data_IF_119917838669
#
_entry.id   IF_119917838669
#
_cell.length_a   1.000
_cell.length_b   1.000
_cell.length_c   1.000
_cell.angle_alpha   90.00
_cell.angle_beta   90.00
_cell.angle_gamma   90.00
#
_symmetry.space_group_name_H-M   'P 1'
#
loop_
_entity.id
_entity.type
_entity.pdbx_description
1 polymer ?
#
# COMPACT_ATOMS: atom_id res chain seq x y z
N UNK A 1 57.39 4.74 5.56
CA UNK A 1 56.74 3.62 5.99
C UNK A 1 55.60 3.45 6.14
N UNK A 2 54.96 4.11 6.80
CA UNK A 2 53.72 4.35 7.35
C UNK A 2 52.83 4.37 6.28
N UNK A 3 52.70 5.38 5.03
CA UNK A 3 51.92 5.98 3.78
C UNK A 3 51.64 4.41 3.19
N UNK A 4 52.96 4.32 3.22
CA UNK A 4 52.43 2.41 2.07
C UNK A 4 51.52 1.52 2.75
N UNK A 5 51.56 1.24 4.24
CA UNK A 5 50.65 0.22 5.09
C UNK A 5 48.93 1.05 4.81
N UNK A 6 48.87 2.13 4.62
CA UNK A 6 47.45 2.98 4.60
C UNK A 6 47.07 2.24 3.20
N UNK A 7 47.82 2.76 2.44
CA UNK A 7 47.11 2.36 0.95
C UNK A 7 47.10 0.65 0.64
N UNK A 8 47.91 0.11 1.30
CA UNK A 8 47.58 -1.38 1.35
C UNK A 8 46.16 -1.90 2.01
N UNK A 9 45.62 -1.30 2.84
CA UNK A 9 44.35 -1.67 3.69
C UNK A 9 43.97 -1.28 2.67
N UNK A 10 44.02 0.07 2.71
CA UNK A 10 42.70 0.91 1.76
C UNK A 10 42.03 -0.30 0.31
N UNK A 11 43.25 -0.54 -0.61
CA UNK A 11 43.21 -1.17 -1.55
C UNK A 11 42.98 -2.87 -1.52
N UNK A 12 42.64 -3.21 -0.26
CA UNK A 12 42.04 -4.61 0.30
C UNK A 12 40.60 -4.47 0.55
N UNK A 13 39.85 -3.54 1.33
CA UNK A 13 38.75 -2.99 1.14
C UNK A 13 37.91 -2.48 -0.12
N UNK A 14 38.95 -2.14 -1.22
CA UNK A 14 38.43 -1.83 -2.20
C UNK A 14 37.71 -3.09 -3.13
N UNK A 15 38.86 -4.00 -2.98
CA UNK A 15 38.44 -5.11 -3.70
C UNK A 15 37.86 -6.07 -2.94
N UNK A 16 37.25 -6.50 -1.57
CA UNK A 16 36.56 -7.27 -0.68
C UNK A 16 34.78 -6.32 -1.20
N UNK A 17 34.85 -5.05 -1.15
CA UNK A 17 33.51 -4.51 -1.86
C UNK A 17 33.51 -4.88 -3.23
N UNK A 18 33.96 -4.89 -4.03
CA UNK A 18 34.35 -5.33 -5.57
C UNK A 18 33.64 -7.03 -5.63
N UNK A 19 34.35 -7.64 -4.65
CA UNK A 19 33.81 -9.05 -4.55
C UNK A 19 32.65 -8.81 -4.05
N UNK A 20 31.96 -8.27 -2.79
CA UNK A 20 30.67 -8.24 -2.55
C UNK A 20 29.70 -7.63 -3.49
N UNK A 21 29.89 -6.67 -4.37
CA UNK A 21 29.22 -6.15 -5.45
C UNK A 21 29.04 -7.17 -6.54
N UNK A 22 29.88 -8.16 -6.96
CA UNK A 22 30.03 -8.92 -8.07
C UNK A 22 29.50 -10.19 -7.55
N UNK A 23 29.63 -10.88 -6.50
CA UNK A 23 28.67 -12.13 -5.71
C UNK A 23 26.92 -11.26 -5.50
N UNK A 24 26.91 -10.43 -5.34
CA UNK A 24 25.52 -9.57 -5.04
C UNK A 24 24.76 -9.76 -6.30
N UNK A 25 25.20 -9.82 -7.55
CA UNK A 25 24.57 -9.99 -8.56
C UNK A 25 24.52 -10.69 -9.15
N UNK A 26 25.85 -11.74 -9.28
CA UNK A 26 25.12 -12.97 -9.39
C UNK A 26 23.94 -13.99 -8.84
N UNK A 27 24.16 -13.63 -7.43
CA UNK A 27 22.68 -14.31 -6.74
C UNK A 27 21.77 -13.79 -6.92
N UNK A 28 21.51 -12.31 -7.80
CA UNK A 28 20.22 -11.95 -7.88
C UNK A 28 19.91 -12.59 -9.50
N UNK A 29 20.56 -12.39 -10.56
CA UNK A 29 20.53 -13.16 -11.79
C UNK A 29 19.66 -14.53 -11.89
N UNK A 30 20.84 -15.70 -10.62
CA UNK A 30 20.82 -17.01 -10.30
C UNK A 30 19.04 -16.83 -9.93
N UNK A 31 18.76 -16.23 -9.10
CA UNK A 31 17.11 -15.94 -8.51
C UNK A 31 16.45 -15.65 -9.33
N UNK A 32 16.53 -14.70 -10.37
CA UNK A 32 15.74 -14.54 -11.11
C UNK A 32 15.27 -15.14 -12.39
N UNK A 33 16.42 -15.91 -12.67
CA UNK A 33 16.52 -17.37 -13.83
C UNK A 33 15.38 -18.52 -13.37
N UNK A 34 15.35 -18.75 -11.79
CA UNK A 34 14.81 -19.69 -11.01
C UNK A 34 13.52 -19.15 -11.22
N UNK A 35 12.99 -18.02 -11.02
CA UNK A 35 11.56 -17.28 -11.26
C UNK A 35 11.16 -17.76 -12.36
N UNK A 36 12.14 -16.94 -13.45
CA UNK A 36 11.09 -17.03 -14.78
C UNK A 36 11.09 -18.77 -14.94
N UNK A 37 11.93 -19.86 -14.74
CA UNK A 37 11.61 -20.99 -15.27
C UNK A 37 10.29 -21.70 -14.56
N UNK A 38 9.93 -20.84 -13.65
CA UNK A 38 8.81 -21.17 -12.34
C UNK A 38 7.87 -20.79 -12.81
N UNK A 39 7.56 -19.65 -13.41
CA UNK A 39 6.65 -18.86 -14.36
C UNK A 39 6.21 -19.75 -15.61
N UNK A 40 7.19 -20.01 -16.73
CA UNK A 40 6.93 -20.54 -17.67
C UNK A 40 6.33 -22.30 -17.45
N UNK A 41 6.78 -22.76 -16.65
CA UNK A 41 6.24 -23.88 -16.18
C UNK A 41 4.78 -24.04 -15.72
N UNK A 42 4.55 -22.89 -14.43
CA UNK A 42 3.24 -22.83 -14.16
C UNK A 42 2.25 -22.56 -15.35
N UNK A 43 2.94 -21.53 -16.00
CA UNK A 43 1.73 -20.86 -17.16
C UNK A 43 1.67 -21.85 -18.37
N UNK A 44 2.73 -23.00 -18.71
CA UNK A 44 2.23 -24.07 -19.60
C UNK A 44 1.39 -25.06 -18.87
N UNK A 45 1.31 -25.31 -17.18
CA UNK A 45 0.68 -26.41 -16.86
C UNK A 45 -0.68 -25.47 -16.67
N UNK A 46 -0.88 -24.09 -16.90
CA UNK A 46 -2.68 -23.44 -16.85
C UNK A 46 -2.54 -22.94 -18.57
N UNK A 47 -2.02 -23.13 -19.41
CA UNK A 47 -2.39 -23.21 -20.81
C UNK A 47 -3.25 -24.82 -21.03
N UNK A 48 -2.82 -25.84 -20.42
CA UNK A 48 -3.05 -26.91 -20.60
C UNK A 48 -4.61 -27.46 -20.18
N UNK A 49 -4.46 -26.24 -19.41
CA UNK A 49 -6.00 -26.35 -18.81
C UNK A 49 -7.39 -25.21 -19.19
N UNK A 50 -8.45 -25.07 -19.31
CA UNK A 50 -9.07 -24.17 -19.99
C UNK A 50 -9.26 -22.97 -18.90
N UNK A 51 -8.12 -22.61 -19.38
CA UNK A 51 -7.97 -20.66 -18.92
C UNK A 51 -9.13 -20.12 -18.86
N UNK A 52 -10.59 -20.01 -19.44
CA UNK A 52 -11.49 -19.59 -18.87
C UNK A 52 -12.33 -19.70 -17.62
N UNK A 53 -11.74 -21.18 -17.08
CA UNK A 53 -12.10 -21.46 -15.59
C UNK A 53 -10.92 -21.07 -14.63
N UNK A 54 -11.39 -19.85 -13.94
CA UNK A 54 -10.83 -19.12 -12.93
C UNK A 54 -10.41 -20.37 -11.99
N UNK A 55 -11.38 -20.99 -11.39
CA UNK A 55 -11.02 -21.69 -10.15
C UNK A 55 -10.23 -23.13 -10.88
N UNK A 56 -10.08 -23.39 -12.19
CA UNK A 56 -8.70 -24.52 -12.41
C UNK A 56 -7.76 -23.27 -12.66
N UNK A 57 -7.53 -22.10 -12.49
CA UNK A 57 -5.93 -21.76 -12.29
C UNK A 57 -5.85 -21.53 -10.69
N UNK A 58 -7.10 -20.95 -10.06
CA UNK A 58 -6.85 -21.18 -8.69
C UNK A 58 -5.99 -22.75 -7.97
N UNK A 59 -6.76 -23.35 -8.27
CA UNK A 59 -6.75 -25.25 -7.75
C UNK A 59 -4.57 -25.55 -8.21
N UNK A 60 -4.42 -24.57 -9.62
CA UNK A 60 -3.12 -25.04 -9.73
C UNK A 60 -2.00 -24.33 -9.65
N UNK A 61 -3.17 -23.17 -8.49
CA UNK A 61 -1.46 -22.31 -8.68
C UNK A 61 -1.33 -22.23 -6.55
N UNK A 62 -0.15 -22.17 -6.86
CA UNK A 62 0.47 -22.22 -5.44
C UNK A 62 0.08 -20.31 -3.95
N UNK A 63 -0.73 -20.68 -3.10
CA UNK A 63 -0.92 -19.06 -2.55
C UNK A 63 0.10 -19.63 -1.39
N UNK A 64 0.58 -18.18 -0.46
CA UNK A 64 0.94 -17.92 0.26
C UNK A 64 0.55 -16.63 0.91
N UNK A 65 0.58 -16.35 2.26
CA UNK A 65 0.10 -15.32 3.45
C UNK A 65 0.85 -13.94 2.63
N UNK A 66 0.37 -13.10 2.72
CA UNK A 66 1.02 -11.62 3.03
C UNK A 66 0.94 -10.61 3.95
N UNK A 67 1.43 -9.81 4.18
CA UNK A 67 0.91 -8.51 5.03
C UNK A 67 0.25 -8.04 4.35
N UNK A 68 -0.76 -7.83 5.12
CA UNK A 68 -2.16 -6.96 4.23
C UNK A 68 -2.06 -5.36 3.98
N UNK A 69 -0.74 -4.87 4.94
CA UNK A 69 -0.10 -3.32 4.86
C UNK A 69 1.64 -4.02 5.30
N UNK A 70 2.10 -2.16 4.57
CA UNK A 70 3.46 -2.59 5.14
C UNK A 70 3.85 -1.67 6.64
N UNK A 71 4.91 -2.10 7.21
CA UNK A 71 5.48 -1.88 8.47
C UNK A 71 4.61 -0.32 8.97
N UNK A 72 4.81 0.33 8.47
CA UNK A 72 4.80 1.79 8.44
C UNK A 72 3.16 1.71 8.59
N UNK A 73 2.30 1.57 7.74
CA UNK A 73 1.06 1.73 7.41
C UNK A 73 0.22 0.77 8.78
N UNK A 74 0.77 -0.15 9.22
CA UNK A 74 0.50 -1.08 10.14
C UNK A 74 0.58 -0.14 11.94
N UNK A 75 1.88 0.40 11.61
CA UNK A 75 1.74 1.41 12.57
C UNK A 75 1.11 2.63 12.64
N UNK A 76 0.38 3.31 11.96
CA UNK A 76 -0.84 4.14 11.75
C UNK A 76 -2.30 2.97 12.03
N UNK A 77 -2.38 2.28 11.58
CA UNK A 77 -3.66 1.23 11.95
C UNK A 77 -3.76 1.51 13.12
N UNK A 78 -2.61 0.63 13.59
CA UNK A 78 -3.04 0.60 15.37
C UNK A 78 -2.92 1.98 16.00
N UNK A 79 -2.64 2.62 15.85
CA UNK A 79 -2.52 4.54 16.38
C UNK A 79 -4.19 4.77 15.72
N UNK A 80 -4.96 4.71 14.84
CA UNK A 80 -6.58 4.92 14.30
C UNK A 80 -6.94 4.16 15.11
N UNK A 81 -6.97 2.84 15.16
CA UNK A 81 -7.53 1.83 16.16
C UNK A 81 -7.35 2.50 17.55
N UNK A 82 -6.36 2.97 18.48
CA UNK A 82 -6.41 2.90 19.40
C UNK A 82 -7.09 4.41 19.27
N UNK A 83 -7.27 5.60 18.63
CA UNK A 83 -7.60 6.64 18.71
C UNK A 83 -9.57 6.28 19.14
N UNK A 84 -9.77 5.95 17.79
CA UNK A 84 -11.26 5.36 17.83
C UNK A 84 -12.18 4.66 19.00
N UNK A 85 -11.07 3.68 19.71
CA UNK A 85 -11.55 2.45 20.67
C UNK A 85 -12.04 3.88 21.78
N UNK A 86 -10.58 4.66 22.04
CA UNK A 86 -10.61 5.58 23.38
C UNK A 86 -11.69 6.74 23.39
N UNK A 87 -12.23 7.05 22.44
CA UNK A 87 -13.19 8.21 21.97
C UNK A 87 -14.33 8.32 20.96
N UNK A 88 -14.04 7.48 20.56
CA UNK A 88 -15.14 7.56 18.95
C UNK A 88 -15.87 5.82 18.68
N UNK A 89 -16.32 5.51 19.42
CA UNK A 89 -16.71 4.01 19.24
C UNK A 89 -17.83 3.82 18.64
N UNK A 90 -18.58 5.14 17.97
CA UNK A 90 -19.62 4.94 16.86
C UNK A 90 -19.14 4.72 15.81
N UNK A 91 -17.78 5.03 15.65
CA UNK A 91 -16.89 4.75 14.20
C UNK A 91 -16.50 3.55 13.99
N UNK A 92 -15.91 3.32 13.12
CA UNK A 92 -14.95 1.59 12.63
C UNK A 92 -14.27 1.76 11.71
N UNK A 93 -13.32 0.98 11.69
CA UNK A 93 -11.83 1.15 10.74
C UNK A 93 -12.15 0.03 9.88
N UNK A 94 -12.12 0.36 8.77
CA UNK A 94 -11.42 -0.72 7.86
C UNK A 94 -10.26 0.05 7.00
N UNK A 95 -9.50 -0.92 6.18
CA UNK A 95 -8.31 -1.27 5.70
C UNK A 95 -8.38 -1.70 4.61
N UNK A 96 -8.04 -0.80 2.95
CA UNK A 96 -7.55 -1.45 1.73
C UNK A 96 -8.78 -1.75 1.00
N UNK A 97 -10.00 -0.50 1.15
CA UNK A 97 -10.79 -0.64 0.73
C UNK A 97 -10.98 -0.72 -0.32
N UNK A 98 -11.86 -1.06 -1.33
CA UNK A 98 -12.10 -0.93 -3.14
C UNK A 98 -13.15 0.95 -3.20
N UNK A 99 -12.60 2.01 -3.32
CA UNK A 99 -13.43 3.28 -3.49
C UNK A 99 -14.77 2.88 -4.59
N UNK A 100 -14.50 1.78 -5.12
CA UNK A 100 -16.42 1.24 -4.89
C UNK A 100 -17.59 0.71 -3.98
N UNK A 101 -17.49 0.47 -3.82
CA UNK A 101 -17.50 -0.43 -2.18
C UNK A 101 -18.19 0.65 -1.69
N UNK A 102 -17.68 1.98 -1.23
CA UNK A 102 -18.28 3.21 -0.50
C UNK A 102 -18.64 4.53 -1.20
N UNK A 103 -18.46 4.66 -2.28
CA UNK A 103 -19.06 5.60 -2.93
C UNK A 103 -19.47 5.29 -4.90
N UNK A 104 -21.05 5.77 -4.76
CA UNK A 104 -21.70 5.42 -6.24
C UNK A 104 -21.42 6.89 -6.73
N UNK A 105 -21.68 6.37 -7.79
CA UNK A 105 -21.87 7.56 -9.37
C UNK A 105 -22.71 6.80 -10.15
N UNK A 106 -24.16 7.93 -10.56
CA UNK A 106 -25.32 7.27 -11.57
C UNK A 106 -24.37 7.23 -13.16
N UNK A 107 -23.17 7.74 -13.23
CA UNK A 107 -22.29 7.86 -14.11
C UNK A 107 -21.45 6.26 -14.28
N UNK A 108 -21.61 5.33 -14.92
CA UNK A 108 -20.82 4.27 -15.05
C UNK A 108 -19.35 4.78 -15.33
N UNK A 109 -19.04 5.20 -16.72
CA UNK A 109 -17.69 5.41 -16.20
C UNK A 109 -16.98 6.23 -14.97
N UNK A 110 -17.67 6.92 -14.60
CA UNK A 110 -17.22 7.52 -13.53
C UNK A 110 -16.81 6.40 -12.44
N UNK A 111 -17.92 5.60 -11.90
CA UNK A 111 -17.68 4.46 -11.41
C UNK A 111 -16.52 3.42 -11.32
N UNK A 112 -16.77 3.12 -12.76
CA UNK A 112 -15.61 2.43 -12.97
C UNK A 112 -14.28 2.79 -13.04
N UNK A 113 -14.17 4.69 -13.05
CA UNK A 113 -12.55 4.36 -13.04
C UNK A 113 -11.98 4.43 -11.48
N UNK A 114 -13.49 4.51 -10.59
CA UNK A 114 -12.95 4.81 -8.80
C UNK A 114 -12.98 3.04 -8.43
N UNK A 115 -13.21 1.44 -9.08
CA UNK A 115 -13.66 1.05 -8.59
C UNK A 115 -12.99 0.13 -8.55
N UNK A 116 -11.39 0.59 -9.49
CA UNK A 116 -10.21 -0.81 -9.32
C UNK A 116 -9.29 0.53 -8.21
N UNK A 117 -9.64 1.58 -7.63
CA UNK A 117 -8.75 2.38 -6.74
C UNK A 117 -9.11 1.80 -5.45
N UNK A 118 -8.19 1.87 -4.37
CA UNK A 118 -8.25 1.22 -3.02
C UNK A 118 -7.60 2.44 -2.27
N UNK A 119 -8.11 2.70 -0.55
CA UNK A 119 -7.41 3.29 0.21
C UNK A 119 -7.10 2.55 1.15
N UNK A 120 -6.32 3.38 1.54
CA UNK A 120 -5.16 2.60 2.82
C UNK A 120 -6.22 2.13 4.12
N UNK A 121 -6.94 3.57 4.46
CA UNK A 121 -7.85 3.38 5.72
C UNK A 121 -8.77 4.06 5.50
N UNK A 122 -10.05 3.37 5.54
CA UNK A 122 -11.80 4.07 5.35
C UNK A 122 -12.14 4.26 7.02
N UNK A 123 -12.77 5.55 7.47
CA UNK A 123 -13.67 5.40 8.80
C UNK A 123 -14.75 5.44 8.69
N UNK A 124 -16.01 4.49 8.91
CA UNK A 124 -17.15 5.14 8.75
C UNK A 124 -18.27 5.25 10.04
N UNK A 125 -18.90 5.49 10.33
CA UNK A 125 -19.93 5.89 11.22
C UNK A 125 -20.65 4.57 11.61
N UNK A 126 -21.41 5.05 12.75
CA UNK A 126 -22.86 3.71 13.30
C UNK A 126 -23.54 2.65 11.80
N UNK A 127 -23.91 3.68 10.99
CA UNK A 127 -24.50 3.00 10.11
C UNK A 127 -23.79 3.07 8.85
N UNK A 128 -22.76 2.96 9.03
CA UNK A 128 -21.55 2.15 7.46
C UNK A 128 -21.48 3.25 6.59
N UNK A 129 -21.80 4.67 6.73
CA UNK A 129 -21.09 5.24 5.87
C UNK A 129 -20.20 6.05 5.95
N UNK A 130 -19.16 6.45 4.68
CA UNK A 130 -17.65 6.67 5.14
C UNK A 130 -17.88 8.28 5.13
N UNK A 131 -16.63 8.43 6.12
CA UNK A 131 -16.69 9.68 7.06
C UNK A 131 -14.76 10.02 6.44
N UNK A 132 -14.21 9.30 6.62
CA UNK A 132 -12.77 10.12 6.76
C UNK A 132 -12.33 8.69 5.43
N UNK A 133 -11.44 9.18 4.78
CA UNK A 133 -10.34 8.32 3.87
C UNK A 133 -8.71 8.48 4.02
N UNK A 134 -8.37 8.09 4.74
CA UNK A 134 -7.02 8.41 4.74
C UNK A 134 -6.15 7.53 4.27
N UNK A 135 -5.15 8.09 3.54
CA UNK A 135 -4.11 8.10 2.48
C UNK A 135 -2.47 7.55 3.30
N UNK A 136 -1.76 6.56 3.41
CA UNK A 136 -0.57 7.06 4.01
C UNK A 136 1.00 6.75 2.56
N UNK A 137 1.09 8.59 2.69
CA UNK A 137 2.44 8.68 1.97
C UNK A 137 3.69 8.27 2.37
N UNK A 138 3.97 6.83 1.27
CA UNK A 138 5.19 5.79 1.88
C UNK A 138 6.35 6.64 1.20
N UNK A 139 7.86 6.80 1.31
CA UNK A 139 8.93 7.26 1.02
C UNK A 139 9.33 6.75 -0.48
N UNK A 140 8.17 6.74 -0.90
CA UNK A 140 8.23 6.28 -2.48
C UNK A 140 8.04 6.85 -3.64
N UNK A 141 9.41 7.15 -4.18
CA UNK A 141 9.67 8.85 -5.36
C UNK A 141 8.29 8.48 -6.16
N UNK A 142 7.67 9.38 -5.83
CA UNK A 142 6.69 9.86 -6.71
C UNK A 142 6.61 9.47 -8.41
N UNK A 143 6.51 8.68 -9.00
CA UNK A 143 6.62 8.52 -10.01
C UNK A 143 5.34 9.74 -10.54
N UNK A 144 5.06 10.36 -12.06
CA UNK A 144 4.43 10.59 -12.75
C UNK A 144 2.40 10.13 -12.56
N UNK A 145 2.52 9.03 -12.68
CA UNK A 145 1.11 8.47 -12.29
C UNK A 145 0.90 7.98 -10.89
N UNK A 146 1.41 8.40 -9.53
CA UNK A 146 0.97 7.99 -8.35
C UNK A 146 -0.14 9.35 -8.22
N UNK A 147 0.52 11.17 -8.38
CA UNK A 147 -0.17 12.30 -8.27
C UNK A 147 -1.38 12.03 -9.31
N UNK A 148 -1.05 11.71 -10.11
CA UNK A 148 -2.53 11.58 -10.88
C UNK A 148 -3.45 10.93 -10.46
N UNK A 149 -2.94 9.62 -9.75
CA UNK A 149 -4.19 8.64 -9.18
C UNK A 149 -4.46 8.67 -7.45
N UNK A 150 -3.57 9.74 -6.96
CA UNK A 150 -4.67 10.02 -5.73
C UNK A 150 -4.94 11.78 -5.94
N UNK A 151 -4.48 12.28 -7.15
CA UNK A 151 -6.11 13.40 -7.59
C UNK A 151 -7.43 12.77 -7.35
N UNK A 152 -7.39 11.72 -8.36
CA UNK A 152 -8.60 11.10 -8.55
C UNK A 152 -9.41 10.58 -7.75
N UNK A 153 -8.86 9.77 -6.59
CA UNK A 153 -9.27 9.76 -5.22
C UNK A 153 -9.40 10.79 -4.32
N UNK A 154 -8.68 12.04 -4.49
CA UNK A 154 -9.13 13.07 -3.69
C UNK A 154 -10.72 13.71 -3.97
N UNK A 155 -10.28 14.14 -5.55
CA UNK A 155 -12.33 14.57 -6.43
C UNK A 155 -12.78 14.12 -6.12
N UNK A 156 -12.83 12.19 -6.28
CA UNK A 156 -13.84 11.02 -5.76
C UNK A 156 -14.73 11.80 -4.35
N UNK A 157 -13.77 11.62 -3.19
CA UNK A 157 -14.13 11.91 -2.02
C UNK A 157 -14.84 13.44 -1.76
N UNK A 158 -14.40 14.04 -2.34
CA UNK A 158 -14.97 15.44 -2.27
C UNK A 158 -16.01 15.72 -2.41
N UNK A 159 -16.39 15.32 -4.25
CA UNK A 159 -17.44 14.98 -4.20
C UNK A 159 -18.05 14.44 -3.65
N UNK A 160 -18.29 13.32 -2.89
CA UNK A 160 -19.19 12.33 -1.85
C UNK A 160 -19.51 12.94 -0.70
N UNK A 161 -18.26 14.16 -0.46
CA UNK A 161 -18.56 14.75 0.75
C UNK A 161 -17.63 13.58 2.20
N UNK A 162 -16.78 12.99 1.62
CA UNK A 162 -15.89 12.06 2.63
C UNK A 162 -14.74 13.07 2.68
N UNK A 163 -14.13 13.14 3.97
CA UNK A 163 -13.00 13.52 4.11
C UNK A 163 -11.93 12.69 3.57
N UNK A 164 -10.76 13.97 2.99
CA UNK A 164 -9.49 13.00 2.46
C UNK A 164 -8.70 13.44 3.17
N UNK A 165 -8.18 12.22 3.95
CA UNK A 165 -6.48 13.18 4.75
C UNK A 165 -5.39 12.24 4.07
N UNK A 166 -3.80 12.54 4.16
CA UNK A 166 -2.75 12.26 3.91
C UNK A 166 -1.90 12.60 5.08
N UNK A 167 -1.21 11.04 4.83
CA UNK A 167 -0.81 11.02 6.55
C UNK A 167 1.19 10.74 5.56
N UNK A 168 1.72 11.83 5.88
CA UNK A 168 3.17 11.86 5.16
C UNK A 168 4.36 10.85 6.55
N UNK A 169 5.66 10.32 6.52
CA UNK A 169 6.08 9.62 6.92
C UNK A 169 6.31 9.59 8.01
N UNK A 170 6.21 11.11 8.90
CA UNK A 170 6.82 11.44 9.90
C UNK A 170 5.17 12.51 10.15
N UNK A 171 4.37 11.71 10.16
CA UNK A 171 3.43 12.02 10.78
C UNK A 171 3.43 11.93 12.50
N UNK A 172 2.51 13.00 13.29
CA UNK A 172 2.70 12.69 14.71
C UNK A 172 1.29 12.79 15.26
N UNK A 173 1.57 13.51 16.63
CA UNK A 173 0.12 13.84 17.46
C UNK A 173 -1.02 14.82 16.19
N UNK A 174 -0.58 15.20 16.19
CA UNK A 174 -1.11 16.73 15.54
C UNK A 174 -2.18 15.87 14.49
N UNK A 175 -1.59 15.06 13.32
CA UNK A 175 -2.50 14.34 12.33
C UNK A 175 -3.58 13.75 13.39
N UNK A 176 -3.15 13.02 14.33
CA UNK A 176 -3.92 12.18 14.51
C UNK A 176 -5.17 13.11 15.16
N UNK A 177 -4.99 13.94 15.97
CA UNK A 177 -5.84 15.24 16.81
C UNK A 177 -6.56 15.64 15.70
N UNK A 178 -6.35 15.95 14.50
CA UNK A 178 -6.84 15.88 13.29
C UNK A 178 -7.55 15.44 13.04
N UNK A 179 -7.48 14.21 12.99
CA UNK A 179 -8.70 12.61 12.45
C UNK A 179 -10.07 13.44 14.05
N UNK A 180 -9.22 12.95 14.85
CA UNK A 180 -10.38 13.36 16.28
C UNK A 180 -11.43 14.45 16.22
N UNK A 181 -10.57 15.49 15.60
CA UNK A 181 -11.76 16.78 15.08
C UNK A 181 -12.47 16.98 14.22
N UNK A 182 -12.16 16.20 13.34
CA UNK A 182 -13.26 15.84 12.03
C UNK A 182 -14.19 14.76 12.30
N UNK A 183 -13.95 13.85 13.13
CA UNK A 183 -14.61 12.94 13.94
C UNK A 183 -15.91 13.66 14.48
N UNK A 184 -15.32 14.81 15.80
CA UNK A 184 -16.06 15.50 16.45
C UNK A 184 -17.17 15.90 15.63
N UNK A 185 -17.00 17.12 14.71
CA UNK A 185 -17.33 17.64 13.40
C UNK A 185 -18.42 17.09 12.87
N UNK A 186 -18.30 15.97 12.44
CA UNK A 186 -19.42 14.78 11.97
C UNK A 186 -20.28 14.39 12.56
N UNK A 187 -20.35 14.10 13.90
CA UNK A 187 -21.26 14.17 15.08
C UNK A 187 -21.90 15.22 15.65
N UNK A 188 -21.38 16.54 15.43
CA UNK A 188 -22.38 17.75 15.41
C UNK A 188 -23.33 18.17 14.30
N UNK A 189 -23.26 17.49 13.23
CA UNK A 189 -24.07 17.54 12.27
C UNK A 189 -24.72 16.93 11.84
N UNK A 190 -24.73 15.35 12.18
CA UNK A 190 -25.79 14.38 11.61
C UNK A 190 -25.90 13.50 13.20
#
# INVERSE_FOLDING_TARGET
MEFSLQYITIFIFVILFLIGLFSSKSRSTRRNEKKSRLYLSTENKINIVNKNDHLDVVILSKYKRKALMNKSEYQLFLRLEKLLSKGYQEFRLFTQVSMGEFLESIDKEAHFAINSKRVDFLIVDKNGYAVIVIEYQGQGHYQDNAAKRDAVKREACRKAGVIFLEFQPNYGKAELEFVGENLKRYLIKN
#
